data_IF_226643969061
#
_entry.id   IF_226643969061
#
_cell.length_a   1.000
_cell.length_b   1.000
_cell.length_c   1.000
_cell.angle_alpha   90.00
_cell.angle_beta   90.00
_cell.angle_gamma   90.00
#
_symmetry.space_group_name_H-M   'P 1'
#
loop_
_entity.id
_entity.type
_entity.pdbx_description
1 polymer ?
#
# COMPACT_ATOMS: atom_id res chain seq x y z
N UNK A 1 -16.90 -30.14 41.46
CA UNK A 1 -17.26 -29.25 41.27
C UNK A 1 -15.64 -28.46 40.67
N UNK A 2 -15.31 -29.19 39.46
CA UNK A 2 -14.03 -28.19 39.64
C UNK A 2 -14.24 -27.02 38.83
N UNK A 3 -13.19 -26.09 39.34
CA UNK A 3 -12.65 -24.67 38.86
C UNK A 3 -12.40 -24.82 37.74
N UNK A 4 -12.58 -24.20 36.52
CA UNK A 4 -11.68 -23.90 35.49
C UNK A 4 -10.58 -22.86 35.71
N UNK A 5 -9.46 -22.93 35.40
CA UNK A 5 -8.36 -22.00 35.65
C UNK A 5 -9.01 -20.95 34.41
N UNK A 6 -8.28 -19.57 34.87
CA UNK A 6 -8.65 -18.28 34.10
C UNK A 6 -8.14 -18.66 32.55
N UNK A 7 -8.71 -17.90 31.60
CA UNK A 7 -7.82 -18.04 30.34
C UNK A 7 -7.15 -17.04 30.17
N UNK A 8 -5.57 -17.57 29.13
CA UNK A 8 -4.71 -16.36 29.13
C UNK A 8 -4.65 -15.44 28.44
N UNK A 9 -4.49 -13.41 29.26
CA UNK A 9 -4.65 -12.61 28.93
C UNK A 9 -3.97 -12.69 27.56
N UNK A 10 -4.18 -12.36 26.42
CA UNK A 10 -4.02 -12.11 25.48
C UNK A 10 -3.72 -10.61 25.34
N UNK A 11 -4.24 -9.83 25.32
CA UNK A 11 -4.00 -8.15 25.41
C UNK A 11 -3.06 -8.07 26.35
N UNK A 12 -2.18 -7.61 26.00
CA UNK A 12 -0.78 -7.22 26.38
C UNK A 12 -0.87 -5.57 25.62
N UNK A 13 -1.61 -4.29 26.56
CA UNK A 13 -1.32 -2.68 26.55
C UNK A 13 -0.20 -2.48 25.43
N UNK A 14 0.22 -2.12 24.40
CA UNK A 14 1.14 -1.20 23.53
C UNK A 14 2.08 -1.26 24.26
N UNK A 15 3.21 -1.44 24.66
CA UNK A 15 4.84 -0.88 25.08
C UNK A 15 5.15 -0.64 24.01
N UNK A 16 4.81 1.00 24.08
CA UNK A 16 6.06 2.23 23.27
C UNK A 16 7.16 2.08 24.12
N UNK A 17 8.72 1.59 23.18
CA UNK A 17 9.75 1.98 24.44
C UNK A 17 10.03 3.45 24.46
N UNK A 18 10.19 3.95 25.24
CA UNK A 18 10.97 5.14 25.44
C UNK A 18 11.20 6.09 24.96
N UNK A 19 11.07 7.02 24.50
CA UNK A 19 11.29 7.93 23.65
C UNK A 19 12.73 8.20 22.68
N UNK A 20 14.15 7.91 23.31
CA UNK A 20 14.87 7.56 22.85
C UNK A 20 15.09 6.50 22.01
N UNK A 21 14.89 5.55 22.67
CA UNK A 21 14.70 3.79 21.82
C UNK A 21 14.09 4.56 20.40
N UNK A 22 12.82 5.08 20.61
CA UNK A 22 11.92 5.23 19.61
C UNK A 22 12.63 6.31 18.69
N UNK A 23 13.11 6.72 19.01
CA UNK A 23 14.03 8.20 17.78
C UNK A 23 15.48 7.14 17.20
N UNK A 24 16.27 6.68 17.90
CA UNK A 24 16.90 5.59 17.57
C UNK A 24 16.28 5.06 16.56
N UNK A 25 15.18 4.01 16.85
CA UNK A 25 15.38 3.35 15.76
C UNK A 25 14.64 3.68 14.23
N UNK A 26 13.96 4.98 14.73
CA UNK A 26 13.86 6.17 13.89
C UNK A 26 14.61 6.52 12.87
N UNK A 27 15.80 6.63 13.39
CA UNK A 27 16.83 7.06 12.59
C UNK A 27 17.34 5.74 11.71
N UNK A 28 17.30 4.96 11.81
CA UNK A 28 17.86 3.80 11.20
C UNK A 28 16.71 3.66 10.33
N UNK A 29 15.57 3.82 10.18
CA UNK A 29 14.54 3.62 9.16
C UNK A 29 14.65 4.73 8.15
N UNK A 30 14.99 6.18 8.60
CA UNK A 30 15.40 6.82 7.85
C UNK A 30 16.36 6.77 6.60
N UNK A 31 18.18 6.04 7.59
CA UNK A 31 18.72 5.94 6.73
C UNK A 31 18.40 4.63 6.15
N UNK A 32 18.34 3.69 6.12
CA UNK A 32 17.77 2.13 5.33
C UNK A 32 16.05 2.32 5.38
N UNK A 33 15.46 2.20 4.57
CA UNK A 33 14.19 1.91 4.69
C UNK A 33 13.87 0.58 4.46
N UNK A 34 13.54 -0.37 5.37
CA UNK A 34 12.94 -1.53 5.14
C UNK A 34 12.12 -1.41 3.57
N UNK A 35 12.12 -1.41 2.91
CA UNK A 35 11.15 -1.18 1.76
C UNK A 35 12.77 -1.57 0.17
N UNK A 36 12.36 -2.49 0.06
CA UNK A 36 13.23 -2.42 -1.61
C UNK A 36 12.42 -1.65 -2.57
N UNK A 37 12.53 -1.09 -3.52
CA UNK A 37 11.89 -0.65 -4.52
C UNK A 37 12.57 -1.17 -5.56
N UNK A 38 11.65 -2.10 -6.56
CA UNK A 38 11.60 -3.09 -7.65
C UNK A 38 11.00 -1.98 -9.00
N UNK A 39 12.19 -1.65 -9.71
CA UNK A 39 12.07 -1.46 -11.01
C UNK A 39 11.88 -2.73 -12.23
N UNK A 40 10.71 -2.24 -12.62
CA UNK A 40 10.16 -3.50 -13.57
C UNK A 40 10.83 -3.56 -14.62
N UNK A 41 11.16 -4.36 -15.79
CA UNK A 41 11.81 -4.18 -17.04
C UNK A 41 10.96 -3.11 -17.64
N UNK A 42 12.08 -2.34 -18.26
CA UNK A 42 11.22 -1.23 -19.72
C UNK A 42 9.74 -2.31 -20.37
N UNK A 43 8.89 -2.03 -20.85
CA UNK A 43 7.91 -2.49 -21.15
C UNK A 43 7.41 -3.67 -20.59
N UNK A 44 7.34 -3.83 -19.20
CA UNK A 44 7.27 -4.71 -18.83
C UNK A 44 5.55 -4.47 -18.38
N UNK A 45 5.16 -3.31 -18.16
CA UNK A 45 4.23 -2.95 -17.37
C UNK A 45 3.66 -1.85 -18.36
N UNK A 46 1.97 -1.72 -19.06
CA UNK A 46 1.59 -1.12 -19.81
C UNK A 46 0.45 -0.13 -18.96
N UNK A 47 0.98 1.02 -19.26
CA UNK A 47 -0.15 2.50 -18.40
C UNK A 47 -0.94 2.68 -19.25
N UNK A 48 -2.71 2.65 -18.98
CA UNK A 48 -3.47 3.89 -19.73
C UNK A 48 -3.96 4.58 -18.38
N UNK A 49 -3.99 6.12 -19.02
CA UNK A 49 -4.45 6.89 -17.95
C UNK A 49 -5.91 7.00 -18.25
N UNK A 50 -6.62 7.51 -17.21
CA UNK A 50 -7.59 8.76 -17.10
C UNK A 50 -8.89 8.26 -18.26
N UNK A 51 -8.92 6.30 -18.01
CA UNK A 51 -9.95 5.49 -18.31
C UNK A 51 -11.03 5.66 -17.77
N UNK A 52 -12.46 6.04 -19.14
CA UNK A 52 -13.63 6.79 -18.32
C UNK A 52 -14.28 4.97 -17.67
N UNK A 53 -14.59 5.47 -16.70
CA UNK A 53 -16.05 4.14 -16.56
C UNK A 53 -16.90 4.90 -15.65
N UNK A 54 -18.04 4.27 -16.42
CA UNK A 54 -18.86 4.81 -16.37
C UNK A 54 -20.04 3.72 -15.09
N UNK A 55 -20.31 5.13 -14.47
CA UNK A 55 -21.12 4.39 -12.88
C UNK A 55 -22.91 4.65 -13.36
N UNK A 56 -23.69 3.42 -12.64
CA UNK A 56 -24.97 3.60 -12.69
C UNK A 56 -26.04 4.83 -12.12
N UNK A 57 -25.34 5.70 -11.31
CA UNK A 57 -25.72 7.14 -11.29
C UNK A 57 -25.21 8.04 -12.80
N UNK A 58 -24.65 7.95 -13.57
CA UNK A 58 -24.31 8.63 -14.73
C UNK A 58 -22.85 9.14 -14.26
N UNK A 59 -22.06 9.09 -13.19
CA UNK A 59 -21.21 9.71 -12.74
C UNK A 59 -20.01 8.94 -13.29
N UNK A 60 -19.16 9.51 -14.33
CA UNK A 60 -17.44 9.11 -14.74
C UNK A 60 -17.02 9.26 -13.71
N UNK A 61 -15.84 7.67 -13.67
CA UNK A 61 -14.76 7.75 -12.97
C UNK A 61 -13.63 7.87 -14.17
N UNK A 62 -12.51 8.50 -13.48
CA UNK A 62 -11.17 7.80 -14.04
C UNK A 62 -10.24 7.36 -13.36
N UNK A 63 -9.76 6.30 -13.83
CA UNK A 63 -9.08 5.29 -13.30
C UNK A 63 -7.83 5.35 -14.10
N UNK A 64 -6.50 4.98 -13.85
CA UNK A 64 -5.04 4.72 -14.26
C UNK A 64 -5.59 2.99 -14.36
N UNK A 65 -5.52 2.38 -15.32
CA UNK A 65 -4.84 0.63 -15.61
C UNK A 65 -3.27 0.48 -15.65
N UNK A 66 -3.22 -0.88 -14.80
CA UNK A 66 -1.81 -0.86 -14.60
C UNK A 66 -1.55 -2.46 -15.07
N UNK A 67 -1.13 -3.08 -16.58
CA UNK A 67 -1.23 -4.55 -16.55
C UNK A 67 0.03 -4.91 -17.58
N UNK A 68 0.68 -6.31 -17.34
CA UNK A 68 1.59 -6.57 -18.27
C UNK A 68 1.01 -6.77 -19.63
N UNK A 69 2.01 -6.62 -20.25
CA UNK A 69 1.47 -6.94 -21.87
C UNK A 69 0.84 -7.96 -22.33
N UNK A 70 -0.11 -8.30 -23.02
CA UNK A 70 -0.65 -9.74 -23.61
C UNK A 70 -2.24 -8.86 -23.58
N UNK A 71 -3.01 -10.48 -23.55
CA UNK A 71 -4.51 -9.87 -23.39
C UNK A 71 -4.98 -11.38 -22.53
N UNK A 72 -3.94 -11.99 -21.62
CA UNK A 72 -4.63 -12.87 -20.74
C UNK A 72 -5.14 -12.14 -19.31
N UNK A 73 -6.81 -13.10 -18.83
CA UNK A 73 -7.11 -12.21 -18.29
C UNK A 73 -6.29 -12.51 -16.83
N UNK A 74 -6.10 -11.40 -15.71
CA UNK A 74 -5.58 -12.07 -14.72
C UNK A 74 -6.19 -11.14 -13.10
N UNK A 75 -5.86 -11.54 -12.23
CA UNK A 75 -6.73 -10.84 -11.31
C UNK A 75 -5.82 -9.31 -11.02
N UNK A 76 -7.16 -8.75 -10.64
CA UNK A 76 -6.89 -7.45 -10.67
C UNK A 76 -6.85 -7.09 -8.92
N UNK A 77 -5.71 -5.80 -8.43
CA UNK A 77 -6.01 -4.92 -7.55
C UNK A 77 -6.81 -3.67 -7.79
N UNK A 78 -7.73 -3.32 -7.01
CA UNK A 78 -8.23 -1.96 -7.57
C UNK A 78 -7.76 -1.02 -6.07
N UNK A 79 -7.45 0.24 -6.26
CA UNK A 79 -7.39 1.11 -5.34
C UNK A 79 -8.43 2.55 -5.48
N UNK A 80 -8.93 2.65 -4.88
CA UNK A 80 -10.15 4.00 -4.65
C UNK A 80 -10.37 4.76 -3.33
N UNK A 81 -9.50 5.75 -3.75
CA UNK A 81 -9.38 6.83 -2.66
C UNK A 81 -9.58 8.16 -3.19
N UNK A 82 -10.46 9.25 -2.24
CA UNK A 82 -10.56 10.25 -2.73
C UNK A 82 -9.61 11.38 -3.48
N UNK A 83 -8.21 10.71 -2.71
CA UNK A 83 -6.38 12.24 -2.60
C UNK A 83 -5.84 11.80 -3.91
N UNK A 84 -6.84 11.81 -4.96
CA UNK A 84 -5.94 11.87 -6.80
C UNK A 84 -5.40 11.00 -7.58
N UNK A 85 -5.50 10.20 -7.61
CA UNK A 85 -4.63 9.19 -7.89
C UNK A 85 -3.39 8.97 -8.92
N UNK A 86 -3.34 10.39 -9.28
CA UNK A 86 -1.97 10.67 -9.84
C UNK A 86 -0.90 11.31 -8.77
N UNK A 87 -1.19 11.51 -7.68
CA UNK A 87 0.01 12.20 -6.49
C UNK A 87 0.79 11.03 -5.84
N UNK A 88 1.41 10.31 -6.95
CA UNK A 88 2.33 9.47 -6.44
C UNK A 88 4.09 9.86 -5.90
N UNK A 89 4.32 9.73 -4.81
CA UNK A 89 6.01 9.85 -4.53
C UNK A 89 6.64 9.87 -5.83
N UNK A 90 7.70 10.95 -6.08
CA UNK A 90 8.32 11.15 -7.10
C UNK A 90 9.90 11.25 -6.56
N UNK A 91 10.60 10.09 -7.18
CA UNK A 91 11.83 10.16 -7.01
C UNK A 91 12.17 11.62 -7.40
N UNK A 92 12.87 12.48 -6.40
CA UNK A 92 13.95 13.42 -6.66
C UNK A 92 15.67 13.18 -6.49
N UNK A 93 15.75 14.03 -7.36
CA UNK A 93 17.52 14.04 -8.37
C UNK A 93 17.61 13.15 -9.24
N UNK A 94 16.64 12.78 -10.35
CA UNK A 94 17.80 12.38 -11.54
C UNK A 94 17.82 13.68 -12.42
#
# INVERSE_FOLDING_TARGET
MARSAPAPVLDRAWHRPGAFRYALARLGGIARPPVSVYEPAPGSVLSDRDVAVPMADGTVLRVNVYRPPGEERLPVLLSAHPYGKDRLPTRRGC
#
